data_IF_027286461454
#
_entry.id   IF_027286461454
#
_cell.length_a   1.000
_cell.length_b   1.000
_cell.length_c   1.000
_cell.angle_alpha   90.00
_cell.angle_beta   90.00
_cell.angle_gamma   90.00
#
_symmetry.space_group_name_H-M   'P 1'
#
loop_
_entity.id
_entity.type
_entity.pdbx_description
1 polymer ?
#
# COMPACT_ATOMS: atom_id res chain seq x y z
N UNK A 1 -2.36 1.40 1.71
CA UNK A 1 -1.63 2.59 0.90
C UNK A 1 0.03 2.16 0.90
N UNK A 2 0.92 2.28 -0.13
CA UNK A 2 2.02 1.78 -0.37
C UNK A 2 2.97 3.21 -0.89
N UNK A 3 4.19 3.01 0.02
CA UNK A 3 4.43 4.14 0.05
C UNK A 3 6.00 4.27 0.11
N UNK A 4 7.41 5.37 -0.69
CA UNK A 4 8.28 4.72 -0.30
C UNK A 4 9.27 6.23 0.15
N UNK A 5 10.73 6.18 0.80
CA UNK A 5 11.37 6.83 0.24
C UNK A 5 12.65 6.44 0.40
N UNK A 6 13.68 7.36 0.10
CA UNK A 6 15.19 7.13 0.42
C UNK A 6 15.34 6.91 1.88
N UNK A 7 14.55 7.49 2.68
CA UNK A 7 15.27 7.61 3.80
C UNK A 7 14.73 6.56 4.95
N UNK A 8 15.62 6.48 5.79
CA UNK A 8 14.69 5.13 7.04
C UNK A 8 13.44 5.09 7.33
N UNK A 9 12.72 6.18 7.23
CA UNK A 9 11.14 5.82 7.96
C UNK A 9 10.31 5.16 6.20
N UNK A 10 11.04 5.47 4.89
CA UNK A 10 10.45 4.02 4.30
C UNK A 10 9.13 5.02 3.63
N UNK A 11 8.73 6.53 3.71
CA UNK A 11 7.32 6.87 3.14
C UNK A 11 6.47 6.94 4.34
N UNK A 12 6.47 6.27 5.82
CA UNK A 12 5.86 6.95 6.80
C UNK A 12 5.09 8.24 7.11
N UNK A 13 5.52 9.26 6.69
CA UNK A 13 5.03 10.38 6.66
C UNK A 13 3.72 10.82 5.89
N UNK A 14 4.42 10.41 4.65
CA UNK A 14 3.11 10.30 3.23
C UNK A 14 2.44 9.60 3.26
N UNK A 15 2.57 8.21 4.01
CA UNK A 15 1.18 7.15 3.95
C UNK A 15 0.45 8.00 5.18
N UNK A 16 0.82 8.44 6.40
CA UNK A 16 -0.16 9.09 7.24
C UNK A 16 -0.79 9.98 7.07
N UNK A 17 -0.50 10.81 5.94
CA UNK A 17 -1.06 12.12 5.62
C UNK A 17 -2.17 11.75 4.61
N UNK A 18 -1.77 10.65 3.66
CA UNK A 18 -2.78 10.31 2.75
C UNK A 18 -4.06 9.49 3.30
N UNK A 19 -3.94 8.74 4.48
CA UNK A 19 -4.84 8.26 5.27
C UNK A 19 -5.95 8.92 5.18
N UNK A 20 -5.70 9.71 6.01
CA UNK A 20 -7.16 11.23 5.99
C UNK A 20 -7.26 11.88 4.84
N UNK A 21 -6.91 11.80 4.31
CA UNK A 21 -7.17 12.90 2.90
C UNK A 21 -8.15 11.58 1.51
N UNK A 22 -7.70 10.31 1.82
CA UNK A 22 -8.36 9.26 0.75
C UNK A 22 -9.79 8.83 1.74
N UNK A 23 -9.53 8.95 3.02
CA UNK A 23 -11.03 8.74 3.86
C UNK A 23 -11.72 9.94 3.50
N UNK A 24 -11.63 11.26 3.44
CA UNK A 24 -12.61 12.23 3.19
C UNK A 24 -12.87 12.35 1.52
N UNK A 25 -12.11 12.12 0.29
CA UNK A 25 -12.61 11.74 -0.54
C UNK A 25 -13.12 10.32 -0.69
N UNK A 26 -14.09 9.34 0.40
CA UNK A 26 -15.00 8.85 -0.04
C UNK A 26 -14.35 7.31 -0.09
N UNK A 27 -13.34 7.39 -0.14
CA UNK A 27 -12.42 5.96 -0.45
C UNK A 27 -11.95 5.34 0.69
N UNK A 28 -12.15 3.93 1.06
CA UNK A 28 -11.87 3.22 1.97
C UNK A 28 -10.78 2.62 1.84
N UNK A 29 -9.66 3.35 2.92
CA UNK A 29 -8.19 2.94 2.93
C UNK A 29 -8.26 1.74 4.37
N UNK A 30 -7.78 0.97 3.21
CA UNK A 30 -7.56 -0.86 4.54
C UNK A 30 -6.02 -0.44 5.16
N UNK A 31 -6.53 -0.99 6.76
CA UNK A 31 -5.51 -1.00 7.37
C UNK A 31 -3.96 -1.60 6.95
N UNK A 32 -3.63 -2.42 6.20
CA UNK A 32 -2.71 -2.80 5.83
C UNK A 32 -1.84 -1.74 4.25
N UNK A 33 -0.54 -1.60 5.02
CA UNK A 33 0.12 -0.89 4.49
C UNK A 33 1.46 -1.25 4.14
N UNK A 34 2.04 -0.82 2.93
CA UNK A 34 3.55 -1.20 2.84
C UNK A 34 4.45 0.13 2.56
N UNK A 35 5.42 -0.04 2.81
CA UNK A 35 6.73 1.15 3.07
C UNK A 35 7.89 0.53 2.59
N UNK A 36 8.24 1.21 1.14
CA UNK A 36 9.83 0.44 1.28
C UNK A 36 10.63 1.77 1.20
N UNK A 37 12.09 1.53 2.11
CA UNK A 37 13.22 1.94 2.20
C UNK A 37 13.90 1.48 2.78
N UNK A 38 15.32 1.42 2.64
CA UNK A 38 15.94 2.67 1.90
C UNK A 38 15.67 2.60 0.41
N UNK A 39 14.89 3.24 -0.65
CA UNK A 39 14.25 3.14 -1.78
C UNK A 39 15.10 2.22 -2.56
N UNK A 40 16.83 3.12 -2.77
CA UNK A 40 18.01 2.71 -3.57
C UNK A 40 18.38 1.37 -3.89
N UNK A 41 18.37 0.98 -2.05
CA UNK A 41 18.89 -0.28 -1.17
C UNK A 41 17.84 -1.05 -1.35
N UNK A 42 16.82 -0.97 -1.64
CA UNK A 42 15.35 -1.85 -1.48
C UNK A 42 15.12 -2.66 -3.23
N UNK A 43 15.31 -1.77 -4.24
CA UNK A 43 15.00 -2.32 -5.36
C UNK A 43 16.39 -2.28 -6.08
N UNK A 44 16.20 -2.61 -7.26
CA UNK A 44 17.36 -2.79 -8.16
C UNK A 44 16.54 -1.69 -9.24
N UNK A 45 17.53 -1.75 -10.70
CA UNK A 45 17.11 -0.67 -11.94
C UNK A 45 16.03 -1.60 -12.59
N UNK A 46 15.49 -2.94 -12.25
CA UNK A 46 14.66 -3.81 -12.63
C UNK A 46 13.36 -3.12 -12.11
N UNK A 47 13.58 -3.01 -11.07
CA UNK A 47 12.48 -2.68 -10.10
C UNK A 47 12.34 -4.21 -8.98
N UNK A 48 12.78 -5.07 -8.90
CA UNK A 48 13.07 -6.14 -8.65
C UNK A 48 13.69 -6.08 -6.74
N UNK A 49 13.39 -6.86 -5.66
CA UNK A 49 13.73 -6.40 -4.31
C UNK A 49 15.01 -6.95 -4.24
N UNK A 50 16.33 -6.01 -3.78
CA UNK A 50 16.97 -6.50 -3.14
C UNK A 50 17.37 -6.29 -2.04
N UNK A 51 18.64 -6.94 -1.60
CA UNK A 51 18.99 -6.84 0.03
C UNK A 51 18.37 -7.04 0.97
N UNK A 52 18.40 -6.71 2.07
CA UNK A 52 17.48 -7.03 2.97
C UNK A 52 16.11 -6.13 3.06
N UNK A 53 16.10 -4.78 2.87
CA UNK A 53 15.37 -4.48 2.19
C UNK A 53 14.21 -4.56 1.31
N UNK A 54 14.58 -5.29 0.81
CA UNK A 54 14.23 -6.20 -0.86
C UNK A 54 13.68 -7.24 0.08
N UNK A 55 14.12 -8.08 0.38
CA UNK A 55 13.40 -9.21 1.62
C UNK A 55 12.18 -8.71 2.63
N UNK A 56 12.31 -7.98 3.20
CA UNK A 56 11.42 -6.99 3.92
C UNK A 56 9.98 -6.31 2.75
N UNK A 57 10.66 -6.05 2.00
CA UNK A 57 9.29 -5.76 1.28
C UNK A 57 8.42 -7.12 0.48
N UNK A 58 9.42 -7.70 0.01
CA UNK A 58 9.18 -9.15 -0.39
C UNK A 58 7.97 -9.59 0.48
N UNK A 59 7.98 -10.19 1.26
CA UNK A 59 7.63 -10.76 2.45
C UNK A 59 6.25 -9.88 3.02
N UNK A 60 6.22 -8.57 3.49
CA UNK A 60 5.35 -8.09 3.48
C UNK A 60 4.45 -7.31 2.08
N UNK A 61 5.15 -7.97 0.95
CA UNK A 61 4.17 -6.87 -0.23
C UNK A 61 2.82 -8.30 -0.47
N UNK A 62 3.02 -9.24 -0.16
CA UNK A 62 2.30 -10.46 -0.60
C UNK A 62 1.16 -10.09 0.21
N UNK A 63 1.16 -10.23 1.32
CA UNK A 63 0.17 -9.98 2.54
C UNK A 63 -0.72 -8.59 2.07
N UNK A 64 -0.16 -7.43 1.67
CA UNK A 64 -0.53 -6.27 1.72
C UNK A 64 -1.47 -6.35 -0.11
N UNK A 65 -0.91 -7.50 -0.86
CA UNK A 65 -1.60 -7.63 -2.34
C UNK A 65 -3.19 -8.12 -2.03
N UNK A 66 -3.01 -9.16 -1.52
CA UNK A 66 -3.72 -9.95 -0.80
C UNK A 66 -5.48 -9.23 0.07
N UNK A 67 -4.84 -8.66 0.87
CA UNK A 67 -5.62 -7.87 1.50
C UNK A 67 -6.15 -6.92 0.20
N UNK A 68 -5.44 -6.27 -0.48
CA UNK A 68 -5.94 -5.27 -1.26
C UNK A 68 -6.35 -5.71 -2.19
N UNK A 69 -6.30 -6.91 -2.75
CA UNK A 69 -7.19 -7.77 -3.72
C UNK A 69 -8.53 -8.02 -3.32
N UNK A 70 -8.67 -8.56 -1.84
CA UNK A 70 -9.68 -9.02 -1.30
C UNK A 70 -11.14 -7.76 -1.10
N UNK A 71 -10.20 -6.79 -0.77
CA UNK A 71 -11.66 -5.41 -0.55
C UNK A 71 -11.51 -4.74 -1.91
N UNK A 72 -11.03 -4.97 -2.82
CA UNK A 72 -11.16 -4.58 -4.21
C UNK A 72 -12.45 -5.25 -4.75
N UNK A 73 -12.17 -7.18 -4.63
CA UNK A 73 -13.17 -7.82 -4.59
C UNK A 73 -14.58 -7.60 -4.31
N UNK A 74 -14.43 -6.95 -2.78
CA UNK A 74 -15.61 -6.89 -2.09
C UNK A 74 -16.40 -5.57 -2.33
N UNK A 75 -15.82 -4.74 -2.73
CA UNK A 75 -16.32 -3.05 -3.08
C UNK A 75 -17.04 -3.51 -4.85
N UNK A 76 -16.17 -4.05 -5.25
CA UNK A 76 -17.25 -4.28 -6.72
C UNK A 76 -18.05 -5.23 -6.39
N UNK A 77 -18.39 -6.43 -6.04
CA UNK A 77 -19.48 -7.13 -5.40
C UNK A 77 -20.24 -6.36 -4.89
N UNK A 78 -20.47 -5.60 -4.00
CA UNK A 78 -21.09 -4.35 -3.30
C UNK A 78 -21.64 -3.29 -3.95
N UNK A 79 -20.86 -2.93 -4.87
CA UNK A 79 -21.42 -1.83 -6.01
C UNK A 79 -22.65 -2.43 -7.06
N UNK A 80 -22.39 -4.01 -7.21
CA UNK A 80 -23.38 -4.63 -8.09
C UNK A 80 -24.24 -4.45 -7.18
N UNK A 81 -24.51 -4.33 -6.09
CA UNK A 81 -26.01 -4.84 -5.37
C UNK A 81 -26.62 -3.78 -4.86
N UNK A 82 -25.40 -2.06 -5.13
CA UNK A 82 -25.63 -1.46 -4.05
C UNK A 82 -24.85 -0.37 -4.25
N UNK A 83 -25.69 1.17 -4.85
CA UNK A 83 -24.45 2.10 -4.88
C UNK A 83 -23.83 2.81 -3.14
N UNK A 84 -22.89 3.43 -3.48
CA UNK A 84 -21.74 3.31 -2.59
C UNK A 84 -23.19 4.60 -1.69
N UNK A 85 -23.07 4.96 -0.50
CA UNK A 85 -23.92 6.02 0.60
C UNK A 85 -23.53 7.17 0.18
N UNK A 86 -22.41 7.43 -0.44
CA UNK A 86 -21.73 8.77 -0.55
C UNK A 86 -21.71 9.04 -2.32
#
# INVERSE_FOLDING_TARGET
IASYSAGRLSGVRGNLAWHGTLSEMGMVVISSTVMAGPIAATLDEAGMPTGEGGKALAKSFSRFAEALAWWADAAKAQRAERAPPY
#
